data_IF_956283960211
#
_entry.id   IF_956283960211
#
_cell.length_a   1.000
_cell.length_b   1.000
_cell.length_c   1.000
_cell.angle_alpha   90.00
_cell.angle_beta   90.00
_cell.angle_gamma   90.00
#
_symmetry.space_group_name_H-M   'P 1'
#
loop_
_entity.id
_entity.type
_entity.pdbx_description
1 polymer ?
#
# COMPACT_ATOMS: atom_id res chain seq x y z
N UNK A 1 -54.29 21.10 0.55
CA UNK A 1 -54.78 20.87 2.01
C UNK A 1 -55.53 20.31 2.35
N UNK A 2 -56.84 19.79 1.70
CA UNK A 2 -57.73 19.63 1.97
C UNK A 2 -57.57 17.92 1.75
N UNK A 3 -56.60 17.29 0.75
CA UNK A 3 -56.79 15.72 0.31
C UNK A 3 -55.82 15.27 1.98
N UNK A 4 -54.99 16.21 2.61
CA UNK A 4 -54.45 15.21 4.10
C UNK A 4 -55.47 15.13 5.04
N UNK A 5 -56.89 16.05 5.06
CA UNK A 5 -57.43 15.87 5.58
C UNK A 5 -58.55 14.47 5.31
N UNK A 6 -58.76 14.97 3.92
CA UNK A 6 -59.37 13.12 3.71
C UNK A 6 -58.72 12.18 3.36
N UNK A 7 -57.52 11.47 3.25
CA UNK A 7 -56.99 10.55 3.95
C UNK A 7 -56.74 10.87 5.39
N UNK A 8 -56.74 11.59 6.29
CA UNK A 8 -57.02 11.18 7.46
C UNK A 8 -58.54 10.78 7.96
N UNK A 9 -59.18 11.64 7.54
CA UNK A 9 -60.56 10.84 7.83
C UNK A 9 -60.66 9.74 6.88
N UNK A 10 -60.12 8.82 5.90
CA UNK A 10 -60.79 7.82 5.33
C UNK A 10 -59.58 6.81 6.74
N UNK A 11 -58.48 7.40 6.72
CA UNK A 11 -57.53 6.07 7.86
C UNK A 11 -58.40 6.20 9.15
N UNK A 12 -58.60 7.10 9.63
CA UNK A 12 -59.35 7.07 10.86
C UNK A 12 -60.80 6.15 10.88
N UNK A 13 -61.58 5.99 9.29
CA UNK A 13 -62.65 5.12 9.08
C UNK A 13 -62.74 3.65 8.91
N UNK A 14 -61.20 3.00 8.34
CA UNK A 14 -60.91 2.29 7.93
C UNK A 14 -60.23 1.53 9.58
N UNK A 15 -59.69 2.38 10.33
CA UNK A 15 -58.99 1.96 11.88
C UNK A 15 -60.51 1.87 12.65
N UNK A 16 -61.35 2.49 12.22
CA UNK A 16 -62.47 2.78 13.64
C UNK A 16 -63.66 1.27 12.91
N UNK A 17 -63.71 1.76 11.76
CA UNK A 17 -64.84 0.73 10.69
C UNK A 17 -64.54 -0.37 10.59
N UNK A 18 -62.96 -0.84 9.98
CA UNK A 18 -62.22 -1.81 9.65
C UNK A 18 -63.46 -2.32 8.73
N UNK A 19 -63.20 -3.98 8.42
CA UNK A 19 -64.34 -5.14 8.08
C UNK A 19 -65.32 -5.17 9.03
N UNK A 20 -65.34 -4.86 10.35
CA UNK A 20 -66.21 -5.11 11.51
C UNK A 20 -67.37 -4.49 11.51
N UNK A 21 -67.27 -3.04 10.82
CA UNK A 21 -68.92 -2.69 10.65
C UNK A 21 -69.43 -2.88 9.63
N UNK A 22 -68.91 -3.71 8.38
CA UNK A 22 -69.53 -4.52 8.07
C UNK A 22 -70.96 -5.72 8.53
N UNK A 23 -69.80 -6.40 9.59
CA UNK A 23 -70.77 -7.74 9.95
C UNK A 23 -71.79 -6.76 11.05
N UNK A 24 -71.26 -6.03 11.80
CA UNK A 24 -72.54 -5.02 13.19
C UNK A 24 -73.73 -4.88 12.01
N UNK A 25 -73.47 -4.33 10.82
CA UNK A 25 -74.74 -4.40 9.85
C UNK A 25 -75.31 -5.76 9.32
N UNK A 26 -74.94 -6.43 9.11
CA UNK A 26 -74.67 -8.25 8.94
C UNK A 26 -76.01 -8.46 10.23
N UNK A 27 -75.13 -8.59 11.52
CA UNK A 27 -76.08 -9.13 12.34
C UNK A 27 -77.22 -8.06 12.54
N UNK A 28 -77.21 -6.82 12.08
CA UNK A 28 -78.57 -5.91 12.20
C UNK A 28 -79.63 -5.93 11.44
N UNK A 29 -79.32 -6.16 10.25
CA UNK A 29 -80.50 -7.09 9.02
C UNK A 29 -80.59 -8.58 9.20
N UNK A 30 -79.91 -9.30 10.14
CA UNK A 30 -80.30 -10.58 10.65
C UNK A 30 -81.20 -10.74 11.36
N UNK A 31 -80.92 -9.73 12.55
CA UNK A 31 -81.79 -9.63 13.65
C UNK A 31 -83.48 -8.62 13.23
N UNK A 32 -83.31 -8.48 12.26
CA UNK A 32 -84.21 -7.26 12.08
C UNK A 32 -85.31 -8.83 11.18
N UNK A 33 -84.41 -9.44 10.16
CA UNK A 33 -85.23 -10.32 9.55
C UNK A 33 -86.15 -11.75 10.49
N UNK A 34 -85.30 -11.64 11.35
CA UNK A 34 -85.60 -12.75 12.91
C UNK A 34 -86.84 -12.60 13.64
N UNK A 35 -86.59 -10.98 13.87
CA UNK A 35 -87.67 -10.33 14.25
C UNK A 35 -88.67 -9.92 13.93
N UNK A 36 -88.73 -9.82 12.81
CA UNK A 36 -90.27 -9.91 11.82
C UNK A 36 -90.68 -11.46 11.40
N UNK A 37 -89.83 -12.80 10.99
CA UNK A 37 -89.84 -13.82 11.13
C UNK A 37 -90.77 -14.32 12.30
N UNK A 38 -89.95 -14.02 13.74
CA UNK A 38 -91.09 -14.40 15.14
C UNK A 38 -92.44 -13.48 15.10
N UNK A 39 -92.67 -12.45 14.51
CA UNK A 39 -93.84 -11.69 14.43
C UNK A 39 -94.76 -12.33 13.09
N UNK A 40 -94.59 -12.83 11.98
CA UNK A 40 -95.41 -13.09 11.24
C UNK A 40 -96.15 -14.28 11.12
N UNK A 41 -97.45 -13.60 11.01
CA UNK A 41 -98.64 -14.58 11.41
C UNK A 41 -99.28 -15.19 9.68
N UNK A 42 -97.71 -15.57 8.93
CA UNK A 42 -98.10 -16.14 7.83
C UNK A 42 -98.19 -17.79 7.42
N UNK A 43 -98.12 -17.98 6.18
CA UNK A 43 -98.63 -19.13 5.57
C UNK A 43 -97.07 -20.17 6.16
N UNK A 44 -97.53 -21.64 6.31
CA UNK A 44 -96.54 -22.67 6.98
C UNK A 44 -95.27 -22.89 5.62
N UNK A 45 -95.66 -22.56 4.63
CA UNK A 45 -95.05 -22.41 3.31
C UNK A 45 -94.09 -21.38 3.39
N UNK A 46 -94.50 -20.11 3.58
CA UNK A 46 -94.00 -18.55 3.75
C UNK A 46 -93.03 -18.81 4.90
N UNK A 47 -93.42 -19.14 5.85
CA UNK A 47 -92.16 -19.09 7.02
C UNK A 47 -91.25 -20.30 7.46
N UNK A 48 -91.56 -21.24 6.04
CA UNK A 48 -89.97 -22.12 6.30
C UNK A 48 -88.79 -21.25 5.28
N UNK A 49 -89.47 -20.69 3.95
CA UNK A 49 -89.01 -20.17 3.15
C UNK A 49 -87.89 -18.82 3.86
N UNK A 50 -88.73 -18.66 4.95
CA UNK A 50 -88.00 -17.53 5.78
C UNK A 50 -87.23 -17.86 6.95
N UNK A 51 -87.68 -18.98 7.20
CA UNK A 51 -86.52 -19.79 7.68
C UNK A 51 -84.87 -20.31 7.40
N UNK A 52 -84.94 -20.77 6.15
CA UNK A 52 -83.95 -20.95 5.02
C UNK A 52 -82.92 -19.97 4.53
N UNK A 53 -83.85 -18.61 4.42
CA UNK A 53 -83.19 -17.62 4.14
C UNK A 53 -82.83 -16.69 5.39
N UNK A 54 -82.89 -16.77 6.74
CA UNK A 54 -82.62 -16.69 8.08
C UNK A 54 -80.76 -17.85 8.24
N UNK A 55 -81.32 -18.82 8.04
CA UNK A 55 -80.00 -19.86 8.03
C UNK A 55 -78.94 -19.81 6.86
N UNK A 56 -78.84 -19.35 6.02
CA UNK A 56 -78.27 -18.98 4.57
C UNK A 56 -77.27 -17.40 5.33
N UNK A 57 -78.42 -16.72 6.07
CA UNK A 57 -77.66 -15.42 6.39
C UNK A 57 -76.59 -16.01 8.00
N UNK A 58 -76.98 -16.84 8.31
CA UNK A 58 -76.31 -16.89 9.47
C UNK A 58 -74.94 -17.76 8.74
N UNK A 59 -74.73 -18.71 8.28
CA UNK A 59 -74.10 -19.14 7.30
C UNK A 59 -73.19 -18.67 7.39
N UNK A 60 -73.62 -17.14 6.28
CA UNK A 60 -72.56 -16.32 5.92
C UNK A 60 -71.62 -15.40 6.86
N UNK A 61 -72.24 -15.36 8.31
CA UNK A 61 -71.81 -14.99 9.30
C UNK A 61 -70.85 -15.73 9.58
N UNK A 62 -71.09 -16.54 9.75
CA UNK A 62 -70.15 -17.95 10.36
C UNK A 62 -68.93 -17.67 9.66
N UNK A 63 -69.08 -17.97 8.21
CA UNK A 63 -67.93 -17.94 7.57
C UNK A 63 -67.39 -16.41 7.22
N UNK A 64 -67.42 -15.16 7.41
CA UNK A 64 -67.49 -14.14 7.23
C UNK A 64 -66.27 -13.94 8.52
N UNK A 65 -66.54 -14.37 9.77
CA UNK A 65 -65.85 -15.03 11.21
C UNK A 65 -64.32 -15.67 11.15
N UNK A 66 -64.63 -17.00 10.49
CA UNK A 66 -63.80 -17.53 10.00
C UNK A 66 -63.02 -17.61 9.07
N UNK A 67 -63.16 -16.44 7.58
CA UNK A 67 -62.22 -15.73 6.96
C UNK A 67 -61.68 -14.68 7.94
N UNK A 68 -62.54 -13.60 8.92
CA UNK A 68 -61.79 -12.83 9.73
C UNK A 68 -60.34 -13.10 10.42
N UNK A 69 -60.79 -14.10 11.36
CA UNK A 69 -60.03 -15.15 12.14
C UNK A 69 -58.47 -15.82 11.35
N UNK A 70 -58.92 -16.31 9.94
CA UNK A 70 -57.74 -16.65 8.93
C UNK A 70 -56.84 -15.55 8.63
N UNK A 71 -57.29 -14.31 7.77
CA UNK A 71 -56.76 -13.53 8.34
C UNK A 71 -55.97 -12.52 9.54
N UNK A 72 -56.56 -12.64 10.24
CA UNK A 72 -55.69 -12.36 11.93
C UNK A 72 -54.18 -13.47 12.23
N UNK A 73 -54.80 -14.63 11.54
CA UNK A 73 -53.69 -15.53 11.96
C UNK A 73 -52.57 -15.29 10.72
N UNK A 74 -53.26 -14.92 9.79
CA UNK A 74 -52.21 -14.49 8.64
C UNK A 74 -51.33 -13.39 8.68
N UNK A 75 -52.02 -12.55 9.74
CA UNK A 75 -51.07 -11.33 9.32
C UNK A 75 -50.32 -11.47 10.85
N UNK A 76 -50.37 -12.03 11.74
CA UNK A 76 -49.73 -11.99 12.67
C UNK A 76 -48.25 -13.04 12.58
N UNK A 77 -48.48 -14.11 11.57
CA UNK A 77 -47.37 -14.36 10.96
C UNK A 77 -46.50 -13.87 10.16
N UNK A 78 -47.40 -13.01 8.97
CA UNK A 78 -46.39 -11.87 7.95
C UNK A 78 -45.49 -10.88 9.30
N UNK A 79 -46.38 -9.93 10.57
CA UNK A 79 -45.21 -9.56 11.09
C UNK A 79 -44.59 -9.87 11.70
N UNK A 80 -44.36 -11.77 12.17
CA UNK A 80 -43.52 -12.27 12.68
C UNK A 80 -41.98 -12.25 11.79
N UNK A 81 -42.73 -12.89 10.42
CA UNK A 81 -41.62 -13.00 9.50
C UNK A 81 -40.74 -11.74 8.85
N UNK A 82 -41.55 -10.55 8.77
CA UNK A 82 -41.40 -9.20 8.90
C UNK A 82 -40.56 -8.56 10.01
N UNK A 83 -40.53 -9.09 11.40
CA UNK A 83 -39.40 -8.88 12.14
C UNK A 83 -38.53 -9.67 12.27
N UNK A 84 -38.58 -10.82 11.74
CA UNK A 84 -37.07 -11.47 11.52
C UNK A 84 -36.16 -11.21 9.88
N UNK A 85 -37.28 -10.81 9.12
CA UNK A 85 -36.38 -9.87 8.09
C UNK A 85 -35.71 -8.88 8.02
N UNK A 86 -35.93 -7.56 9.43
CA UNK A 86 -35.59 -6.42 10.02
C UNK A 86 -34.43 -6.96 10.63
N UNK A 87 -34.33 -7.67 11.77
CA UNK A 87 -32.89 -8.45 12.00
C UNK A 87 -32.14 -9.07 11.43
N UNK A 88 -32.47 -9.94 10.36
CA UNK A 88 -31.75 -10.13 8.91
C UNK A 88 -30.73 -8.98 8.35
N UNK A 89 -31.73 -7.80 8.21
CA UNK A 89 -31.07 -7.12 7.44
C UNK A 89 -30.08 -6.12 8.19
N UNK A 90 -30.73 -5.72 9.59
CA UNK A 90 -29.76 -5.04 10.47
C UNK A 90 -28.52 -5.82 10.73
N UNK A 91 -28.29 -7.51 10.81
CA UNK A 91 -27.06 -8.38 11.29
C UNK A 91 -26.12 -7.76 9.29
N UNK A 92 -27.22 -7.97 8.50
CA UNK A 92 -26.43 -7.25 7.27
C UNK A 92 -25.42 -6.07 7.39
N UNK A 93 -26.14 -5.46 7.77
CA UNK A 93 -25.85 -4.08 7.74
C UNK A 93 -24.56 -3.83 8.88
N UNK A 94 -24.65 -4.96 9.71
CA UNK A 94 -23.90 -4.64 10.94
C UNK A 94 -22.01 -5.55 10.28
N UNK A 95 -22.58 -6.04 9.87
CA UNK A 95 -21.55 -7.10 8.96
C UNK A 95 -20.63 -6.28 7.78
N UNK A 96 -21.73 -5.33 7.22
CA UNK A 96 -21.16 -4.57 5.41
C UNK A 96 -20.34 -3.38 6.57
N UNK A 97 -20.52 -3.02 7.57
CA UNK A 97 -19.85 -1.70 8.32
C UNK A 97 -18.37 -2.30 9.24
N UNK A 98 -18.47 -3.87 9.49
CA UNK A 98 -17.29 -3.94 9.97
C UNK A 98 -16.34 -4.86 8.61
N UNK A 99 -16.98 -4.92 7.82
CA UNK A 99 -16.41 -4.83 6.19
C UNK A 99 -15.72 -3.42 5.91
N UNK A 100 -16.30 -2.21 5.86
CA UNK A 100 -15.82 -1.84 5.33
C UNK A 100 -14.43 -0.88 6.75
N UNK A 101 -14.51 -1.13 7.99
CA UNK A 101 -13.59 -0.99 8.98
C UNK A 101 -12.23 -1.46 8.27
N UNK A 102 -12.19 -2.46 8.00
CA UNK A 102 -11.75 -3.64 7.98
C UNK A 102 -11.18 -3.24 6.42
N UNK A 103 -11.41 -2.95 5.67
CA UNK A 103 -11.06 -2.74 3.98
C UNK A 103 -10.32 -0.92 4.52
N UNK A 104 -10.83 -0.63 5.01
CA UNK A 104 -10.39 1.23 4.93
C UNK A 104 -8.82 0.95 5.82
N UNK A 105 -8.73 -0.10 6.76
CA UNK A 105 -7.80 -0.60 7.70
C UNK A 105 -6.71 -1.11 6.33
N UNK A 106 -7.02 -2.29 5.59
CA UNK A 106 -6.20 -2.85 4.49
C UNK A 106 -5.69 -1.43 3.76
N UNK A 107 -6.32 -0.62 3.48
CA UNK A 107 -6.05 0.56 2.49
C UNK A 107 -4.97 1.45 3.20
N UNK A 108 -5.03 1.78 4.27
CA UNK A 108 -4.60 2.69 5.24
C UNK A 108 -2.53 1.63 4.62
N UNK A 109 -2.68 0.46 5.85
CA UNK A 109 -1.59 -0.50 5.67
C UNK A 109 -1.04 -0.46 3.89
N UNK A 110 -1.92 -0.63 3.02
CA UNK A 110 -1.13 -0.79 1.76
C UNK A 110 -0.65 0.54 1.24
N UNK A 111 -1.38 1.96 1.35
CA UNK A 111 -0.74 3.02 1.24
C UNK A 111 0.66 3.20 1.84
N UNK A 112 0.87 2.83 2.93
CA UNK A 112 2.49 2.93 3.93
C UNK A 112 3.36 1.85 2.66
N UNK A 113 2.64 0.51 2.35
CA UNK A 113 3.84 -0.10 1.86
C UNK A 113 4.03 0.44 0.10
N UNK A 114 2.94 0.90 -0.13
CA UNK A 114 3.54 1.89 -1.32
C UNK A 114 4.27 2.79 -1.24
N UNK A 115 4.52 3.73 -0.32
CA UNK A 115 5.48 4.82 -0.13
C UNK A 115 6.54 4.20 0.28
N UNK A 116 6.51 3.12 1.01
CA UNK A 116 7.74 2.45 1.66
C UNK A 116 8.53 1.82 0.13
N UNK A 117 7.90 1.31 -0.57
CA UNK A 117 7.89 0.40 -1.65
C UNK A 117 8.68 2.03 -3.09
N UNK A 118 7.92 3.17 -3.14
CA UNK A 118 8.29 4.10 -3.56
C UNK A 118 9.73 4.49 -3.44
N UNK A 119 10.15 4.84 -2.27
CA UNK A 119 11.64 5.14 -1.50
C UNK A 119 12.14 4.42 -1.89
N UNK A 120 12.38 2.87 -1.18
CA UNK A 120 13.53 1.89 -1.61
C UNK A 120 13.31 2.39 -2.94
N UNK A 121 12.46 2.24 -4.01
CA UNK A 121 13.24 2.11 -5.68
C UNK A 121 13.64 3.67 -5.67
N UNK A 122 12.99 4.46 -4.99
CA UNK A 122 13.84 5.66 -5.86
C UNK A 122 16.02 5.64 -4.74
N UNK A 123 15.85 5.25 -3.78
CA UNK A 123 17.18 4.90 -2.99
C UNK A 123 17.57 3.63 -3.98
N UNK A 124 17.35 2.36 -4.77
CA UNK A 124 17.56 1.90 -5.41
C UNK A 124 18.30 2.48 -7.03
N UNK A 125 17.52 3.27 -6.61
CA UNK A 125 17.96 4.20 -8.05
C UNK A 125 18.87 5.29 -8.04
N UNK A 126 18.83 5.72 -6.98
CA UNK A 126 20.43 6.49 -6.32
C UNK A 126 21.85 5.55 -6.38
N UNK A 127 21.69 4.29 -5.79
CA UNK A 127 22.54 3.23 -5.84
C UNK A 127 22.98 2.86 -6.88
N UNK A 128 22.12 2.87 -8.26
CA UNK A 128 22.44 2.34 -9.43
C UNK A 128 23.00 3.42 -10.23
N UNK A 129 23.62 4.63 -10.11
CA UNK A 129 24.19 5.83 -10.53
C UNK A 129 25.24 5.72 -9.94
N UNK A 130 26.00 4.85 -9.03
CA UNK A 130 27.07 4.77 -8.35
C UNK A 130 27.61 3.19 -9.08
N UNK A 131 29.37 3.08 -9.18
CA UNK A 131 29.93 2.12 -9.80
C UNK A 131 29.91 0.57 -8.86
N UNK A 132 29.63 -0.03 -9.19
CA UNK A 132 29.01 -2.24 -8.95
C UNK A 132 30.65 -1.23 -7.85
N UNK A 133 30.07 -2.20 -6.35
CA UNK A 133 31.01 -2.47 -5.21
C UNK A 133 32.30 -3.31 -5.74
N UNK A 134 31.82 -4.40 -6.39
CA UNK A 134 32.92 -5.09 -6.47
C UNK A 134 34.38 -4.60 -7.58
N UNK A 135 33.63 -3.60 -8.94
CA UNK A 135 34.13 -3.07 -9.84
C UNK A 135 35.11 -2.04 -8.79
N UNK A 136 34.29 -1.43 -8.30
CA UNK A 136 35.65 -0.34 -7.16
C UNK A 136 36.51 -1.06 -6.83
N UNK A 137 35.94 -2.04 -5.43
CA UNK A 137 36.97 -3.04 -5.22
C UNK A 137 38.13 -3.62 -5.87
N UNK A 138 37.64 -3.85 -6.99
CA UNK A 138 38.95 -4.21 -7.88
C UNK A 138 39.78 -2.95 -8.38
N UNK A 139 39.28 -2.28 -8.97
CA UNK A 139 40.29 -1.17 -9.15
C UNK A 139 40.99 -0.57 -8.03
N UNK A 140 40.40 -0.06 -6.85
CA UNK A 140 41.11 0.19 -6.10
C UNK A 140 42.44 -1.35 -5.25
N UNK A 141 42.00 -2.51 -5.47
CA UNK A 141 42.96 -3.52 -5.56
C UNK A 141 44.53 -3.27 -6.23
N UNK A 142 44.14 -3.49 -7.65
CA UNK A 142 44.88 -2.82 -8.80
C UNK A 142 45.87 -1.81 -8.27
N UNK A 143 45.11 -0.43 -8.15
CA UNK A 143 46.09 0.71 -7.59
C UNK A 143 47.02 0.46 -6.52
N UNK A 144 46.45 -0.36 -5.43
CA UNK A 144 46.88 -0.52 -4.23
C UNK A 144 48.41 -1.70 -4.50
N UNK A 145 48.30 -2.29 -5.47
CA UNK A 145 49.53 -3.43 -6.26
C UNK A 145 50.30 -2.89 -6.89
N UNK A 146 49.52 -1.70 -7.98
CA UNK A 146 50.69 -0.72 -8.59
C UNK A 146 51.45 0.25 -7.66
N UNK A 147 51.00 0.73 -6.63
CA UNK A 147 51.57 1.54 -5.25
C UNK A 147 53.07 0.90 -4.66
N UNK A 148 52.61 -0.37 -4.70
CA UNK A 148 53.21 -1.30 -4.06
C UNK A 148 54.32 -1.37 -4.55
N UNK A 149 53.98 -1.67 -6.08
CA UNK A 149 55.37 -2.25 -7.02
C UNK A 149 56.37 -1.11 -7.11
N UNK A 150 55.60 0.55 -6.81
CA UNK A 150 56.32 0.94 -7.56
C UNK A 150 56.94 1.95 -6.44
N UNK A 151 56.72 1.53 -5.02
CA UNK A 151 57.50 2.01 -3.97
C UNK A 151 58.42 0.82 -3.84
N UNK A 152 57.82 -0.26 -4.12
CA UNK A 152 59.59 -1.28 -4.05
C UNK A 152 60.62 -0.84 -5.07
N UNK A 153 59.99 -0.14 -6.47
CA UNK A 153 60.86 0.43 -8.03
C UNK A 153 61.59 1.03 -7.64
N UNK A 154 61.04 2.11 -6.60
CA UNK A 154 61.83 3.48 -5.73
C UNK A 154 62.67 2.57 -4.66
N UNK A 155 62.45 1.99 -3.67
CA UNK A 155 63.46 1.14 -2.56
C UNK A 155 64.78 0.82 -3.68
N UNK A 156 64.74 0.10 -4.56
CA UNK A 156 65.63 -0.79 -5.05
C UNK A 156 66.82 0.45 -5.93
N UNK A 157 66.00 1.56 -6.81
CA UNK A 157 66.66 2.57 -7.27
C UNK A 157 67.61 3.13 -6.38
N UNK A 158 66.98 3.26 -4.69
CA UNK A 158 67.24 4.08 -3.57
C UNK A 158 68.64 3.08 -3.57
N UNK A 159 68.54 2.14 -3.68
CA UNK A 159 69.55 0.90 -2.93
C UNK A 159 70.63 0.81 -3.99
N UNK A 160 70.68 1.05 -5.36
CA UNK A 160 71.37 1.25 -6.40
C UNK A 160 72.37 2.56 -6.70
N UNK A 161 71.69 3.67 -6.66
CA UNK A 161 72.22 5.09 -5.98
C UNK A 161 73.12 4.59 -4.75
N UNK A 162 72.61 4.47 -3.80
CA UNK A 162 73.06 4.12 -2.88
C UNK A 162 74.82 3.58 -2.80
N UNK A 163 74.54 2.01 -3.68
CA UNK A 163 76.17 1.36 -3.87
C UNK A 163 76.66 2.23 -4.82
N UNK A 164 75.88 2.59 -5.68
CA UNK A 164 76.88 3.97 -6.21
C UNK A 164 77.52 4.96 -6.19
N UNK A 165 76.91 5.47 -4.99
CA UNK A 165 77.81 6.69 -4.10
C UNK A 165 78.66 6.29 -3.40
N UNK A 166 78.52 4.77 -3.04
CA UNK A 166 79.66 4.20 -2.07
C UNK A 166 80.83 3.55 -3.02
N UNK A 167 80.66 3.31 -4.21
CA UNK A 167 81.41 2.85 -5.25
C UNK A 167 82.16 4.12 -5.97
N UNK A 168 81.47 4.87 -6.32
CA UNK A 168 82.39 6.22 -6.67
C UNK A 168 83.00 6.97 -5.13
N UNK A 169 82.25 6.75 -3.93
CA UNK A 169 83.64 7.52 -2.49
C UNK A 169 84.59 6.40 -2.60
N UNK A 170 84.99 5.25 -3.07
CA UNK A 170 86.02 4.33 -3.02
C UNK A 170 86.96 4.95 -3.62
N UNK A 171 86.22 5.04 -5.20
CA UNK A 171 86.91 5.83 -6.17
C UNK A 171 87.63 6.66 -6.35
N UNK A 172 87.08 8.05 -5.59
CA UNK A 172 87.58 8.92 -5.16
C UNK A 172 88.89 8.74 -4.19
N UNK A 173 88.65 8.07 -2.92
CA UNK A 173 89.87 7.58 -2.10
C UNK A 173 90.39 6.81 -2.60
N UNK A 174 90.42 5.96 -3.50
CA UNK A 174 91.32 5.66 -4.06
C UNK A 174 92.33 6.22 -5.28
N UNK A 175 91.43 6.84 -5.81
CA UNK A 175 92.14 8.30 -6.87
C UNK A 175 93.09 9.31 -5.71
N UNK A 176 92.40 9.75 -4.70
CA UNK A 176 93.21 10.45 -3.80
C UNK A 176 94.63 10.47 -3.21
N UNK A 177 94.19 8.62 -2.93
CA UNK A 177 95.53 7.88 -2.59
C UNK A 177 96.54 7.32 -3.79
N UNK A 178 96.06 7.76 -5.11
CA UNK A 178 97.04 7.52 -5.94
C UNK A 178 97.68 8.91 -6.06
N UNK A 179 96.84 9.96 -5.90
CA UNK A 179 97.22 10.95 -6.29
C UNK A 179 98.34 11.10 -5.17
N UNK A 180 98.12 11.37 -4.10
CA UNK A 180 99.41 11.29 -3.13
C UNK A 180 100.61 10.31 -2.91
N UNK A 181 100.28 8.99 -4.07
CA UNK A 181 101.28 8.42 -4.46
C UNK A 181 102.41 9.30 -5.92
N UNK A 182 101.66 9.81 -6.29
CA UNK A 182 102.16 10.45 -7.84
C UNK A 182 102.70 11.82 -6.66
N UNK A 183 102.37 12.70 -5.69
CA UNK A 183 102.94 13.68 -4.81
C UNK A 183 104.20 12.80 -3.96
N UNK A 184 104.26 11.64 -3.40
CA UNK A 184 105.75 11.34 -3.10
C UNK A 184 106.60 10.34 -4.30
N UNK A 185 106.25 10.52 -5.42
CA UNK A 185 107.21 10.49 -6.23
C UNK A 185 107.70 11.57 -7.42
N UNK A 186 107.87 12.70 -6.45
CA UNK A 186 108.31 13.85 -7.30
C UNK A 186 109.78 14.07 -7.22
N UNK A 187 110.43 14.45 -8.33
CA UNK A 187 111.27 14.24 -9.90
C UNK A 187 112.71 13.63 -9.94
N UNK A 188 112.76 13.16 -10.69
CA UNK A 188 114.20 13.05 -11.39
C UNK A 188 114.62 13.99 -11.97
N UNK A 189 115.68 15.07 -11.51
CA UNK A 189 116.21 15.64 -12.00
C UNK A 189 117.49 15.37 -13.32
N UNK A 190 117.37 15.42 -14.58
CA UNK A 190 118.70 15.88 -15.03
C UNK A 190 118.28 16.96 -16.10
N UNK A 191 119.79 17.29 -16.00
CA UNK A 191 120.02 18.70 -16.99
C UNK A 191 120.97 18.45 -17.45
N UNK A 192 120.89 18.15 -18.83
CA UNK A 192 121.56 19.50 -20.04
C UNK A 192 121.26 19.41 -21.32
N UNK A 193 120.91 20.55 -21.86
CA UNK A 193 121.75 20.81 -22.95
C UNK A 193 120.81 22.16 -23.66
N UNK A 194 121.53 22.92 -23.61
CA UNK A 194 121.08 24.24 -24.46
C UNK A 194 121.65 24.48 -26.17
N UNK A 195 120.93 24.83 -26.76
CA UNK A 195 121.30 25.76 -28.04
C UNK A 195 120.05 25.37 -29.21
N UNK A 196 118.99 26.55 -29.33
CA UNK A 196 120.15 27.76 -30.28
C UNK A 196 118.58 28.89 -30.45
N UNK A 197 119.23 30.11 -30.35
CA UNK A 197 118.25 31.27 -30.17
C UNK A 197 118.46 32.20 -31.40
N UNK A 198 117.39 32.72 -31.50
CA UNK A 198 117.04 33.66 -32.88
C UNK A 198 116.37 32.86 -33.69
N UNK A 199 115.42 33.06 -34.94
CA UNK A 199 115.11 34.72 -35.50
C UNK A 199 114.17 34.82 -36.00
N UNK A 200 113.13 35.70 -35.92
CA UNK A 200 112.65 36.66 -35.27
C UNK A 200 111.38 36.97 -35.53
N UNK A 201 111.22 38.25 -34.59
CA UNK A 201 110.32 39.53 -34.98
C UNK A 201 108.23 39.64 -35.99
N UNK A 202 107.85 40.45 -35.14
CA UNK A 202 106.49 40.78 -35.85
C UNK A 202 105.24 40.10 -36.31
N UNK A 203 104.41 39.60 -36.96
CA UNK A 203 103.47 40.88 -37.11
C UNK A 203 102.16 40.60 -37.04
N UNK A 204 100.86 41.69 -36.57
CA UNK A 204 99.57 42.17 -36.92
C UNK A 204 98.81 41.61 -37.77
N UNK A 205 97.52 41.89 -37.72
CA UNK A 205 96.27 41.41 -38.07
C UNK A 205 95.82 40.16 -39.00
N UNK A 206 94.11 40.88 -38.97
CA UNK A 206 93.11 39.80 -39.48
C UNK A 206 92.69 38.27 -38.96
#
# INVERSE_FOLDING_TARGET
MTAASEDAIIRRKLLVEGESGLDDRRFGILLKDYLRWATSDETPEANDAACQTILEKILQCENAMDQALLIQLMNMEQSNRYSELLEEIDKSIETARIDITNQRERLKTARVIRKNRQEYHNLAKIVQEYPERQESLRKLQKMRTELNNLENTNKMYDERISLRKKQFHLFLVALRDLQKLVEQDDPIVDLDSQKNAGVDEAMDTS
#
